data_IF_938771913575
#
_entry.id   IF_938771913575
#
_cell.length_a   1.000
_cell.length_b   1.000
_cell.length_c   1.000
_cell.angle_alpha   90.00
_cell.angle_beta   90.00
_cell.angle_gamma   90.00
#
_symmetry.space_group_name_H-M   'P 1'
#
loop_
_entity.id
_entity.type
_entity.pdbx_description
1 polymer ?
#
# COMPACT_ATOMS: atom_id res chain seq x y z
N UNK A 1 -7.01 -4.99 -14.17
CA UNK A 1 -6.31 -5.94 -12.93
C UNK A 1 -5.07 -5.08 -12.88
N UNK A 2 -5.14 -4.46 -11.47
CA UNK A 2 -3.20 -4.33 -10.98
C UNK A 2 -3.18 -4.94 -10.09
N UNK A 3 -1.50 -5.29 -10.81
CA UNK A 3 -0.59 -5.77 -9.21
C UNK A 3 0.50 -5.29 -9.01
N UNK A 4 1.28 -5.57 -7.88
CA UNK A 4 2.69 -5.35 -8.00
C UNK A 4 3.26 -5.48 -6.50
N UNK A 5 4.34 -5.30 -6.71
CA UNK A 5 5.40 -5.90 -5.23
C UNK A 5 5.55 -4.47 -5.07
N UNK A 6 5.60 -4.82 -3.04
CA UNK A 6 4.87 -3.42 -2.64
C UNK A 6 5.73 -4.01 -1.21
N UNK A 7 6.28 -2.27 -0.49
CA UNK A 7 6.16 -2.81 0.89
C UNK A 7 4.97 -2.45 1.56
N UNK A 8 4.76 -3.11 2.69
CA UNK A 8 3.37 -2.09 3.75
C UNK A 8 3.77 -2.21 5.21
N UNK A 9 2.91 -1.53 5.81
CA UNK A 9 2.59 -2.04 7.10
C UNK A 9 1.05 -1.19 7.38
N UNK A 10 0.57 -2.36 8.52
CA UNK A 10 -0.20 -2.09 9.31
C UNK A 10 -0.50 -1.50 10.51
N UNK A 11 -1.00 -0.22 10.34
CA UNK A 11 -0.30 0.63 12.04
C UNK A 11 -0.83 2.60 12.09
N UNK A 12 -0.86 2.91 12.86
CA UNK A 12 -1.75 4.00 12.80
C UNK A 12 -0.38 5.33 11.85
N UNK A 13 0.84 5.05 12.28
CA UNK A 13 2.17 6.00 11.46
C UNK A 13 2.48 5.31 10.45
N UNK A 14 3.33 6.13 10.26
CA UNK A 14 4.47 5.67 9.08
C UNK A 14 6.06 7.00 9.78
N UNK A 15 6.85 5.79 10.30
CA UNK A 15 8.35 6.40 10.62
C UNK A 15 9.44 5.87 10.14
N UNK A 16 10.46 6.24 10.63
CA UNK A 16 11.58 5.62 10.04
C UNK A 16 12.01 4.65 10.85
N UNK A 17 11.19 4.87 12.14
CA UNK A 17 11.47 3.03 12.88
C UNK A 17 10.44 2.13 12.79
N UNK A 18 9.56 2.49 11.78
CA UNK A 18 8.88 1.35 11.11
C UNK A 18 9.07 0.39 10.85
N UNK A 19 8.66 -1.08 10.71
CA UNK A 19 9.31 -2.13 10.18
C UNK A 19 8.00 -2.53 9.18
N UNK A 20 8.45 -2.68 8.24
CA UNK A 20 7.45 -2.75 7.00
C UNK A 20 7.96 -4.09 6.15
N UNK A 21 7.05 -4.95 6.03
CA UNK A 21 7.11 -6.41 5.40
C UNK A 21 6.75 -5.92 4.09
N UNK A 22 7.08 -7.05 3.43
CA UNK A 22 7.54 -7.00 1.77
C UNK A 22 6.36 -7.67 1.36
N UNK A 23 5.64 -7.86 0.34
CA UNK A 23 4.77 -8.54 -0.43
C UNK A 23 4.21 -8.47 -1.79
N UNK A 24 3.15 -8.75 -1.97
CA UNK A 24 2.03 -8.41 -3.54
C UNK A 24 0.96 -7.52 -2.91
N UNK A 25 0.19 -6.44 -3.49
CA UNK A 25 -0.79 -6.13 -3.58
C UNK A 25 -1.33 -6.35 -5.58
N UNK A 26 -2.75 -6.49 -5.01
CA UNK A 26 -3.33 -6.67 -6.59
C UNK A 26 -5.22 -5.94 -6.23
N UNK A 27 -5.32 -5.14 -6.92
CA UNK A 27 -6.79 -4.55 -6.49
C UNK A 27 -7.97 -5.83 -7.59
N UNK A 28 -8.86 -5.59 -7.19
CA UNK A 28 -10.15 -6.08 -7.75
C UNK A 28 -11.54 -6.13 -7.48
N UNK A 29 -12.19 -6.34 -8.31
CA UNK A 29 -14.04 -6.32 -7.80
C UNK A 29 -14.02 -6.15 -6.73
N UNK A 30 -13.42 -7.06 -5.93
CA UNK A 30 -13.62 -7.20 -4.16
C UNK A 30 -13.16 -5.96 -3.41
N UNK A 31 -12.12 -5.69 -4.09
CA UNK A 31 -11.25 -4.31 -3.27
C UNK A 31 -9.56 -4.92 -3.38
N UNK A 32 -9.03 -4.39 -2.21
CA UNK A 32 -7.62 -3.99 -2.05
C UNK A 32 -7.12 -5.51 -1.42
N UNK A 33 -6.21 -6.26 -1.97
CA UNK A 33 -5.41 -7.38 -1.60
C UNK A 33 -4.58 -7.10 -1.33
N UNK A 34 -3.96 -7.71 -0.03
CA UNK A 34 -2.24 -7.58 0.03
C UNK A 34 -2.48 -9.45 0.91
N UNK A 35 -1.22 -10.00 0.27
CA UNK A 35 -0.18 -11.12 0.21
C UNK A 35 1.09 -10.71 0.88
N UNK A 36 1.24 -10.94 2.15
CA UNK A 36 2.54 -10.78 2.72
C UNK A 36 3.20 -12.14 2.67
N UNK A 37 4.82 -12.32 3.56
CA UNK A 37 5.07 -13.66 4.03
C UNK A 37 4.14 -14.30 4.73
N UNK A 38 3.45 -14.08 5.55
CA UNK A 38 3.15 -14.78 6.64
C UNK A 38 1.06 -15.08 6.56
N UNK A 39 0.61 -13.73 6.01
CA UNK A 39 -0.33 -13.84 6.14
C UNK A 39 -1.05 -12.85 4.67
N UNK A 40 -2.13 -12.96 4.14
CA UNK A 40 -2.79 -12.88 2.96
C UNK A 40 -4.17 -12.28 3.41
N UNK A 41 -4.31 -10.94 3.34
CA UNK A 41 -5.49 -9.71 3.79
C UNK A 41 -6.09 -9.45 2.84
N UNK A 42 -7.95 -9.40 2.55
CA UNK A 42 -8.63 -8.35 1.70
C UNK A 42 -8.73 -7.10 2.68
N UNK A 43 -8.75 -5.93 2.40
CA UNK A 43 -9.48 -4.84 2.62
C UNK A 43 -10.79 -4.64 1.62
N UNK A 44 -12.01 -5.15 1.77
CA UNK A 44 -13.23 -4.87 0.85
C UNK A 44 -13.30 -3.57 0.47
N UNK A 45 -14.12 -2.97 -0.30
CA UNK A 45 -13.98 -1.92 -1.30
C UNK A 45 -15.09 -1.06 -0.15
N UNK A 46 -15.81 -1.90 0.16
CA UNK A 46 -16.95 -1.10 1.47
C UNK A 46 -16.52 -1.27 2.47
N UNK A 47 -15.15 -1.38 2.75
CA UNK A 47 -14.29 -1.18 4.05
C UNK A 47 -13.73 -0.07 3.82
N UNK A 48 -13.29 0.69 2.55
CA UNK A 48 -12.33 1.60 2.20
C UNK A 48 -13.04 2.86 2.84
N UNK A 49 -12.41 3.47 3.82
CA UNK A 49 -13.04 5.35 3.96
C UNK A 49 -12.17 6.20 3.57
N UNK A 50 -10.76 6.33 3.30
CA UNK A 50 -9.95 7.22 3.19
C UNK A 50 -8.66 6.62 2.34
N UNK A 51 -8.07 7.13 0.81
CA UNK A 51 -7.07 6.86 0.33
C UNK A 51 -6.33 7.97 0.04
N UNK A 52 -5.03 8.24 0.84
CA UNK A 52 -4.27 9.48 1.12
C UNK A 52 -3.43 8.77 0.23
N UNK A 53 -2.31 10.08 -0.51
CA UNK A 53 -0.63 9.57 -1.03
C UNK A 53 0.45 10.97 0.01
N UNK A 54 0.87 10.21 1.05
CA UNK A 54 2.44 10.90 1.43
C UNK A 54 3.30 10.97 0.45
N UNK A 55 3.94 11.76 0.33
CA UNK A 55 4.97 12.70 -0.49
C UNK A 55 6.36 12.76 0.72
N UNK A 56 7.44 11.64 0.72
CA UNK A 56 8.22 12.11 1.50
C UNK A 56 9.60 12.89 0.69
N UNK A 57 9.56 14.40 0.63
CA UNK A 57 10.59 15.42 0.14
C UNK A 57 10.98 15.48 -1.21
N UNK A 58 10.27 14.51 -2.29
CA UNK A 58 10.15 14.47 -3.22
C UNK A 58 10.62 12.92 -3.85
N UNK A 59 11.49 12.57 -3.09
CA UNK A 59 11.99 11.18 -2.70
C UNK A 59 11.32 9.89 -3.53
N UNK A 60 10.14 10.04 -2.55
CA UNK A 60 8.89 8.66 -2.82
C UNK A 60 7.38 8.99 -2.68
N UNK A 61 6.98 7.94 -2.89
CA UNK A 61 5.53 8.09 -2.60
C UNK A 61 4.82 6.72 -1.66
N UNK A 62 4.07 6.86 -0.92
CA UNK A 62 3.42 6.00 -0.18
C UNK A 62 1.74 5.93 0.17
N UNK A 63 1.06 5.16 -0.40
CA UNK A 63 0.10 5.21 -0.12
C UNK A 63 -0.93 4.94 1.13
N UNK A 64 -1.38 5.66 1.71
CA UNK A 64 -2.36 5.39 3.26
C UNK A 64 -3.64 5.07 2.85
N UNK A 65 -4.31 3.64 3.05
CA UNK A 65 -5.88 3.69 3.01
C UNK A 65 -5.75 3.53 4.53
N UNK A 66 -7.22 4.35 4.95
CA UNK A 66 -7.97 4.02 6.10
C UNK A 66 -8.87 3.17 5.80
N UNK A 67 -9.31 2.47 6.57
CA UNK A 67 -10.04 1.37 6.62
C UNK A 67 -11.28 0.83 8.12
N UNK A 68 -12.00 0.29 7.71
CA UNK A 68 -12.75 0.46 9.06
C UNK A 68 -12.05 -0.20 10.00
N UNK A 69 -11.09 -1.27 9.86
CA UNK A 69 -10.19 -1.90 10.93
C UNK A 69 -8.95 -1.89 11.13
N UNK A 70 -8.49 -0.57 10.58
CA UNK A 70 -7.72 0.59 10.95
C UNK A 70 -6.85 1.10 9.47
N UNK A 71 -5.59 1.02 9.95
CA UNK A 71 -4.44 2.07 8.53
C UNK A 71 -3.33 1.13 7.67
N UNK A 72 -3.65 1.16 6.33
CA UNK A 72 -2.62 0.37 5.76
C UNK A 72 -1.91 1.21 5.38
N UNK A 73 -0.17 1.59 4.98
CA UNK A 73 0.54 1.98 4.32
C UNK A 73 1.03 1.11 3.57
N UNK A 74 1.05 1.68 1.99
CA UNK A 74 2.24 0.37 1.06
C UNK A 74 2.29 2.02 0.00
N UNK A 75 3.81 1.03 -0.57
CA UNK A 75 4.05 1.33 -1.76
C UNK A 75 4.54 0.36 -2.67
N UNK A 76 4.66 0.61 -4.01
CA UNK A 76 5.33 -0.27 -5.22
C UNK A 76 6.51 0.03 -4.86
N UNK A 77 7.51 -1.21 -4.81
CA UNK A 77 8.94 -1.39 -4.50
C UNK A 77 9.53 -2.07 -6.01
N UNK A 78 10.64 -1.27 -6.15
CA UNK A 78 11.06 -2.09 -7.03
C UNK A 78 12.10 -2.96 -6.45
N UNK A 79 12.94 -2.85 -5.57
CA UNK A 79 13.50 -3.98 -4.51
C UNK A 79 13.22 -3.64 -3.30
N UNK A 80 13.19 -4.56 -2.17
CA UNK A 80 13.58 -4.34 -0.97
C UNK A 80 14.53 -5.77 -0.55
N UNK A 81 15.30 -5.13 0.37
CA UNK A 81 16.15 -6.16 1.22
C UNK A 81 16.54 -5.74 2.67
N UNK A 82 15.77 -6.41 3.29
CA UNK A 82 15.53 -6.33 4.41
C UNK A 82 14.32 -5.49 5.11
N UNK A 83 14.74 -4.10 5.59
CA UNK A 83 14.06 -3.18 5.73
C UNK A 83 13.88 -1.80 4.84
N UNK A 84 15.19 -2.24 3.61
CA UNK A 84 15.31 -0.81 3.05
C UNK A 84 14.48 -1.47 1.72
N UNK A 85 13.67 -0.31 1.21
CA UNK A 85 12.96 -0.24 -0.23
C UNK A 85 13.24 0.71 -1.14
N UNK A 86 13.65 0.17 -2.31
CA UNK A 86 13.83 1.41 -3.38
C UNK A 86 12.10 1.40 -3.97
N UNK A 87 11.48 2.71 -3.27
CA UNK A 87 10.11 3.00 -4.19
C UNK A 87 10.10 2.80 -5.72
N UNK A 88 9.03 2.45 -5.81
CA UNK A 88 8.39 2.94 -7.55
C UNK A 88 7.77 3.96 -7.51
N UNK A 89 7.96 5.09 -7.71
CA UNK A 89 7.57 6.59 -7.58
C UNK A 89 6.01 5.99 -8.95
N UNK A 90 6.54 5.80 -9.84
CA UNK A 90 5.11 5.71 -10.96
C UNK A 90 4.30 5.06 -10.51
N UNK A 91 4.97 3.30 -10.28
CA UNK A 91 4.21 2.19 -10.03
C UNK A 91 3.24 2.61 -8.89
N UNK A 92 3.43 3.00 -7.83
CA UNK A 92 3.19 3.69 -6.47
C UNK A 92 1.86 4.67 -6.54
N UNK A 93 2.11 5.63 -8.17
CA UNK A 93 1.04 6.51 -8.86
C UNK A 93 -0.20 5.91 -9.05
N UNK A 94 0.25 4.60 -9.85
CA UNK A 94 -0.64 4.07 -10.88
C UNK A 94 -1.58 3.18 -9.17
N UNK A 95 -0.86 2.68 -8.70
CA UNK A 95 -1.74 1.86 -7.16
C UNK A 95 -2.43 3.01 -6.46
N UNK A 96 -2.27 4.44 -6.21
CA UNK A 96 -3.20 4.83 -5.93
C UNK A 96 -4.35 5.13 -6.63
N UNK A 97 -3.97 5.81 -8.17
CA UNK A 97 -5.20 6.61 -8.94
C UNK A 97 -6.13 4.47 -8.72
N UNK A 98 -5.81 3.21 -9.26
CA UNK A 98 -6.75 2.34 -8.82
C UNK A 98 -7.54 1.82 -7.69
N UNK A 99 -6.77 2.69 -6.49
CA UNK A 99 -7.74 2.31 -5.20
C UNK A 99 -8.41 3.76 -4.82
N UNK A 100 -8.23 5.00 -5.64
CA UNK A 100 -9.05 5.90 -5.94
C UNK A 100 -10.59 5.54 -6.56
N UNK A 101 -10.35 4.89 -7.88
CA UNK A 101 -11.39 4.59 -8.36
C UNK A 101 -12.11 3.09 -8.14
N UNK A 102 -11.62 2.29 -6.87
CA UNK A 102 -12.70 1.79 -6.19
C UNK A 102 -12.98 2.32 -5.03
N UNK A 103 -12.82 3.64 -4.33
CA UNK A 103 -13.17 4.38 -3.15
C UNK A 103 -14.24 5.00 -3.81
N UNK A 104 -14.80 4.99 -4.93
CA UNK A 104 -15.67 5.36 -5.81
C UNK A 104 -16.63 4.68 -5.95
#
# INVERSE_FOLDING_TARGET
>A
MFRCKIFFHVGNELSLGTRASKGEAWIDASGLNVRGPDDTFLIPRTDIQKVDMYRFHGLSRVVQVDHRKGRLFLAATRLMIGQFALVNFFRTGKLYKALLDTST
#
